data_IF_216641248505
#
_entry.id   IF_216641248505
#
_cell.length_a   1.000
_cell.length_b   1.000
_cell.length_c   1.000
_cell.angle_alpha   90.00
_cell.angle_beta   90.00
_cell.angle_gamma   90.00
#
_symmetry.space_group_name_H-M   'P 1'
#
loop_
_entity.id
_entity.type
_entity.pdbx_description
1 polymer ?
#
# COMPACT_ATOMS: atom_id res chain seq x y z
N UNK A 1 -21.86 11.61 -25.55
CA UNK A 1 -20.58 12.52 -24.95
C UNK A 1 -20.12 11.87 -23.48
N UNK A 2 -18.99 11.53 -23.89
CA UNK A 2 -18.69 10.17 -23.32
C UNK A 2 -19.01 10.21 -21.71
N UNK A 3 -18.73 9.14 -21.31
CA UNK A 3 -18.93 8.50 -20.06
C UNK A 3 -17.43 8.27 -19.41
N UNK A 4 -17.08 9.45 -19.27
CA UNK A 4 -15.34 9.28 -18.53
C UNK A 4 -15.41 8.62 -17.43
N UNK A 5 -15.03 7.22 -16.83
CA UNK A 5 -14.74 7.03 -15.38
C UNK A 5 -14.13 8.33 -14.78
N UNK A 6 -14.91 9.15 -13.88
CA UNK A 6 -14.57 10.48 -13.44
C UNK A 6 -13.91 10.13 -13.14
N UNK A 7 -12.49 11.01 -13.18
CA UNK A 7 -10.96 11.37 -13.20
C UNK A 7 -10.63 11.34 -11.85
N UNK A 8 -12.27 12.15 -11.28
CA UNK A 8 -12.07 12.72 -9.78
C UNK A 8 -12.06 10.99 -9.32
N UNK A 9 -12.89 10.23 -9.15
CA UNK A 9 -12.72 9.05 -8.86
C UNK A 9 -11.32 8.34 -8.87
N UNK A 10 -10.40 8.65 -9.68
CA UNK A 10 -9.00 8.26 -10.02
C UNK A 10 -8.60 9.30 -8.69
N UNK A 11 -8.44 10.34 -8.92
CA UNK A 11 -7.82 11.19 -8.14
C UNK A 11 -8.47 10.95 -6.42
N UNK A 12 -9.40 10.91 -5.97
CA UNK A 12 -9.56 10.40 -4.76
C UNK A 12 -9.04 9.33 -4.32
N UNK A 13 -8.81 7.83 -5.20
CA UNK A 13 -8.29 6.45 -5.15
C UNK A 13 -6.71 7.34 -5.00
N UNK A 14 -6.25 7.90 -5.80
CA UNK A 14 -4.70 8.08 -5.77
C UNK A 14 -4.60 8.97 -4.01
N UNK A 15 -5.18 9.98 -3.87
CA UNK A 15 -5.66 10.91 -2.26
C UNK A 15 -5.56 9.88 -1.20
N UNK A 16 -7.02 8.95 -1.73
CA UNK A 16 -6.64 7.66 -0.61
C UNK A 16 -5.61 6.90 -0.34
N UNK A 17 -4.51 6.74 -1.24
CA UNK A 17 -3.62 5.66 -1.26
C UNK A 17 -2.53 6.55 -0.41
N UNK A 18 -2.17 7.46 -0.91
CA UNK A 18 -0.70 8.45 -0.60
C UNK A 18 -1.48 9.11 1.28
N UNK A 19 -2.57 9.27 1.50
CA UNK A 19 -2.94 9.39 2.67
C UNK A 19 -3.27 7.99 3.84
N UNK A 20 -2.99 6.70 3.06
CA UNK A 20 -3.53 5.87 3.63
C UNK A 20 -2.44 5.75 4.87
N UNK A 21 -3.15 4.92 6.33
CA UNK A 21 -1.93 4.68 7.53
C UNK A 21 -2.73 3.80 7.64
N UNK A 22 -2.25 3.05 8.59
CA UNK A 22 -2.38 1.22 9.08
C UNK A 22 -3.34 1.73 10.37
N UNK A 23 -3.23 2.71 11.37
CA UNK A 23 -4.24 2.81 12.11
C UNK A 23 -4.59 2.12 13.25
N UNK A 24 -5.51 2.02 12.80
CA UNK A 24 -6.67 0.92 13.73
C UNK A 24 -6.68 -0.42 13.30
N UNK A 25 -6.03 -0.65 12.11
CA UNK A 25 -6.34 -1.69 10.90
C UNK A 25 -5.15 -2.79 11.19
N UNK A 26 -5.80 -4.38 10.91
CA UNK A 26 -4.57 -4.82 11.37
C UNK A 26 -2.99 -4.94 9.69
N UNK A 27 -2.26 -5.36 10.00
CA UNK A 27 -0.93 -5.71 8.67
C UNK A 27 -2.10 -6.16 7.55
N UNK A 28 -2.76 -7.24 7.85
CA UNK A 28 -3.43 -8.19 6.98
C UNK A 28 -4.04 -7.25 5.91
N UNK A 29 -5.35 -6.23 6.85
CA UNK A 29 -5.94 -5.23 6.56
C UNK A 29 -5.57 -4.32 5.45
N UNK A 30 -4.30 -3.76 6.42
CA UNK A 30 -3.36 -2.50 5.84
C UNK A 30 -2.87 -2.92 4.43
N UNK A 31 -2.25 -4.21 3.96
CA UNK A 31 -1.70 -4.65 3.22
C UNK A 31 -2.97 -5.00 1.81
N UNK A 32 -3.84 -5.66 2.20
CA UNK A 32 -5.08 -5.61 1.14
C UNK A 32 -5.60 -4.47 0.63
N UNK A 33 -5.78 -3.09 1.73
CA UNK A 33 -5.86 -1.82 1.10
C UNK A 33 -4.70 -1.35 0.42
N UNK A 34 -3.70 -1.47 0.82
CA UNK A 34 -2.43 -0.95 -0.08
C UNK A 34 -2.85 -1.50 -1.15
N UNK A 35 -2.34 -2.96 -1.83
CA UNK A 35 -2.51 -3.74 -2.59
C UNK A 35 -3.52 -3.11 -3.78
N UNK A 36 -5.18 -2.57 -3.11
CA UNK A 36 -6.07 -1.97 -4.18
C UNK A 36 -6.37 -0.88 -4.56
N UNK A 37 -5.42 0.01 -3.80
CA UNK A 37 -4.84 1.73 -4.01
C UNK A 37 -4.16 1.67 -4.58
N UNK A 38 -2.80 0.84 -4.77
CA UNK A 38 -1.75 0.74 -5.57
C UNK A 38 -2.04 0.51 -7.49
N UNK A 39 -3.22 -0.02 -7.48
CA UNK A 39 -3.57 -0.23 -8.68
C UNK A 39 -4.09 0.62 -9.33
N UNK A 40 -4.83 2.22 -8.45
CA UNK A 40 -5.17 2.79 -8.91
C UNK A 40 -3.96 4.09 -9.36
N UNK A 41 -3.02 3.95 -8.76
CA UNK A 41 -1.77 4.84 -8.95
C UNK A 41 -0.22 4.02 -9.21
N UNK A 42 -0.64 3.73 -10.71
CA UNK A 42 0.60 3.00 -10.81
C UNK A 42 1.87 3.42 -11.11
N UNK A 43 1.99 4.90 -11.49
CA UNK A 43 3.16 5.85 -11.35
C UNK A 43 3.98 6.13 -10.15
N UNK A 44 3.07 5.62 -8.89
CA UNK A 44 3.66 5.76 -7.45
C UNK A 44 4.15 4.47 -7.28
N UNK A 45 4.38 3.59 -7.58
CA UNK A 45 4.56 2.26 -7.53
C UNK A 45 5.55 1.57 -9.02
N UNK A 46 6.11 2.34 -9.28
CA UNK A 46 6.35 1.62 -10.90
C UNK A 46 7.80 1.36 -10.02
N UNK A 47 8.21 1.74 -8.57
CA UNK A 47 9.84 0.48 -8.33
C UNK A 47 9.48 0.14 -7.36
N UNK A 48 9.58 -1.23 -7.22
CA UNK A 48 9.27 -2.22 -6.22
C UNK A 48 9.89 -1.25 -4.61
N UNK A 49 11.37 -0.50 -4.59
CA UNK A 49 11.67 0.03 -3.68
C UNK A 49 10.68 1.36 -2.95
N UNK A 50 10.56 1.99 -3.71
CA UNK A 50 9.36 2.85 -3.75
C UNK A 50 7.69 2.88 -3.06
N UNK A 51 7.07 1.61 -3.67
CA UNK A 51 6.22 0.88 -3.05
C UNK A 51 6.46 0.30 -1.59
N UNK A 52 7.39 -0.24 -1.67
CA UNK A 52 7.86 -0.81 -0.26
C UNK A 52 8.35 0.68 1.06
N UNK A 53 9.47 1.52 0.61
CA UNK A 53 8.73 2.81 1.54
C UNK A 53 7.78 3.49 1.67
N UNK A 54 7.05 3.30 0.66
CA UNK A 54 5.23 4.32 1.13
C UNK A 54 4.74 3.12 2.23
N UNK A 55 4.60 1.73 1.83
CA UNK A 55 4.04 0.92 2.64
C UNK A 55 4.43 1.19 4.36
N UNK A 56 5.50 0.86 4.57
CA UNK A 56 6.54 1.26 5.57
C UNK A 56 6.55 2.46 5.93
N UNK A 57 5.90 3.41 5.59
CA UNK A 57 5.31 4.95 5.83
C UNK A 57 4.35 5.33 6.15
N UNK A 58 3.30 4.58 5.81
CA UNK A 58 1.96 3.84 6.63
C UNK A 58 1.78 3.33 7.15
N UNK A 59 2.62 2.13 7.86
CA UNK A 59 2.46 1.27 8.68
C UNK A 59 2.88 1.99 10.47
N UNK A 60 1.44 2.32 11.62
CA UNK A 60 1.61 2.68 12.22
C UNK A 60 2.63 2.42 13.45
N UNK A 61 3.98 2.94 14.06
CA UNK A 61 4.46 3.25 15.01
C UNK A 61 4.24 1.70 16.01
N UNK A 62 3.30 1.61 16.75
CA UNK A 62 2.62 0.92 17.27
C UNK A 62 2.79 -0.63 16.66
N UNK A 63 2.62 -0.77 15.64
CA UNK A 63 2.82 -2.30 14.69
C UNK A 63 4.02 -2.92 14.98
N UNK A 64 4.51 -2.15 15.92
CA UNK A 64 5.54 -3.33 16.23
C UNK A 64 7.04 -2.77 15.84
N UNK A 65 8.48 -2.54 16.40
CA UNK A 65 9.77 -2.59 16.00
C UNK A 65 10.18 -4.25 15.57
N UNK A 66 9.10 -5.51 15.47
CA UNK A 66 9.30 -6.27 15.13
C UNK A 66 8.69 -6.74 14.38
N UNK A 67 7.53 -6.24 13.84
CA UNK A 67 6.79 -6.21 12.57
C UNK A 67 7.62 -5.82 11.29
N UNK A 68 8.04 -4.53 11.74
CA UNK A 68 9.73 -3.69 10.43
C UNK A 68 10.53 -4.64 11.01
N UNK A 69 10.92 -4.82 11.54
CA UNK A 69 11.84 -5.90 11.55
C UNK A 69 11.89 -6.99 10.87
N UNK A 70 10.66 -7.97 10.95
CA UNK A 70 10.56 -8.96 10.22
C UNK A 70 10.33 -9.10 8.67
N UNK A 71 9.85 -8.13 7.94
CA UNK A 71 9.88 -7.38 7.26
C UNK A 71 10.67 -7.11 6.15
N UNK A 72 12.43 -6.88 7.54
CA UNK A 72 13.11 -6.32 6.88
C UNK A 72 14.40 -7.97 6.88
N UNK A 73 13.61 -9.04 8.20
CA UNK A 73 14.83 -10.07 8.11
C UNK A 73 14.52 -11.43 8.09
N UNK A 74 13.21 -11.42 7.78
CA UNK A 74 12.51 -12.60 7.17
C UNK A 74 12.61 -12.51 5.57
N UNK A 75 12.70 -12.92 4.93
CA UNK A 75 13.01 -13.50 3.55
C UNK A 75 11.28 -13.71 2.99
N UNK A 76 10.32 -13.29 3.93
CA UNK A 76 8.83 -12.95 3.38
C UNK A 76 9.12 -11.90 3.00
N UNK A 77 9.54 -11.59 1.49
CA UNK A 77 9.42 -10.68 0.36
C UNK A 77 8.00 -10.43 0.57
N UNK A 78 7.48 -8.85 0.31
CA UNK A 78 6.47 -8.25 0.31
C UNK A 78 6.12 -8.89 -0.90
N UNK A 79 6.71 -9.16 -2.02
CA UNK A 79 6.22 -9.81 -3.16
C UNK A 79 5.92 -10.87 -2.99
N UNK A 80 6.16 -11.80 -2.49
CA UNK A 80 5.11 -13.32 -2.20
C UNK A 80 3.85 -12.88 -1.62
N UNK A 81 3.52 -11.85 -0.51
CA UNK A 81 2.41 -11.37 -0.14
C UNK A 81 1.39 -10.92 -1.42
N UNK A 82 1.98 -10.14 -2.34
CA UNK A 82 1.52 -9.50 -3.46
C UNK A 82 1.30 -10.52 -4.64
N UNK A 83 1.67 -11.52 -4.74
CA UNK A 83 1.69 -12.67 -5.60
C UNK A 83 0.33 -13.81 -5.49
N UNK A 84 -0.43 -13.06 -4.43
CA UNK A 84 -1.68 -13.75 -4.68
C UNK A 84 -3.16 -12.87 -4.83
N UNK A 85 -2.89 -12.04 -6.10
CA UNK A 85 -3.69 -11.39 -6.71
C UNK A 85 -3.93 -11.60 -7.96
#
# INVERSE_FOLDING_TARGET
MGRFFPGELREAKIREFLTLKQDSMSIHEYCLKFTQLSCYAPEMVTDMRSMMSLFVAGLSRLSSKEGKAAMLIGDVDIASLMIHV
#
